data_IF_195751829728
#
_entry.id   IF_195751829728
#
_cell.length_a   1.000
_cell.length_b   1.000
_cell.length_c   1.000
_cell.angle_alpha   90.00
_cell.angle_beta   90.00
_cell.angle_gamma   90.00
#
_symmetry.space_group_name_H-M   'P 1'
#
loop_
_entity.id
_entity.type
_entity.pdbx_description
1 polymer ?
#
# COMPACT_ATOMS: atom_id res chain seq x y z
N UNK A 1 -18.91 3.99 9.78
CA UNK A 1 -18.16 4.48 10.05
C UNK A 1 -16.51 4.00 9.21
N UNK A 2 -15.87 4.82 8.39
CA UNK A 2 -14.31 3.77 7.67
C UNK A 2 -13.30 4.33 9.37
N UNK A 3 -12.74 3.44 9.13
CA UNK A 3 -11.59 3.13 10.28
C UNK A 3 -10.21 4.16 9.90
N UNK A 4 -9.65 4.63 10.50
CA UNK A 4 -8.63 5.10 9.95
C UNK A 4 -7.39 4.91 11.24
N UNK A 5 -6.15 4.19 10.92
CA UNK A 5 -4.87 3.88 11.60
C UNK A 5 -4.04 4.94 11.34
N UNK A 6 -3.03 4.75 12.00
CA UNK A 6 -1.66 5.58 11.52
C UNK A 6 -0.43 5.34 12.23
N UNK A 7 0.66 5.05 11.73
CA UNK A 7 1.87 4.96 12.09
C UNK A 7 2.74 5.68 12.12
N UNK A 8 3.61 5.63 12.71
CA UNK A 8 5.06 6.38 12.33
C UNK A 8 6.11 5.96 13.58
N UNK A 9 7.34 6.28 13.67
CA UNK A 9 8.38 5.91 14.29
C UNK A 9 8.78 4.23 13.93
N UNK A 10 8.63 4.40 12.48
CA UNK A 10 8.77 2.46 12.11
C UNK A 10 9.78 2.35 10.75
N UNK A 11 9.91 1.38 10.80
CA UNK A 11 11.26 1.54 9.07
C UNK A 11 10.84 0.68 8.49
N UNK A 12 11.25 0.10 7.27
CA UNK A 12 11.57 -1.31 6.68
C UNK A 12 12.47 -1.24 5.40
N UNK A 13 13.24 -2.23 5.73
CA UNK A 13 14.56 -2.21 4.42
C UNK A 13 13.67 -2.53 2.95
N UNK A 14 12.56 -2.77 3.05
CA UNK A 14 11.99 -3.07 1.58
C UNK A 14 10.37 -2.72 1.29
N UNK A 15 9.36 -3.27 -0.01
CA UNK A 15 8.32 -2.81 -0.28
C UNK A 15 7.90 -4.21 0.82
N UNK A 16 7.93 -5.21 0.43
CA UNK A 16 7.31 -6.30 1.05
C UNK A 16 7.33 -6.48 2.30
N UNK A 17 8.48 -6.26 3.14
CA UNK A 17 8.15 -5.89 4.59
C UNK A 17 6.83 -5.34 4.85
N UNK A 18 7.07 -3.79 4.60
CA UNK A 18 5.72 -2.89 4.34
C UNK A 18 4.85 -3.79 4.30
N UNK A 19 4.49 -4.38 3.14
CA UNK A 19 3.21 -4.93 2.78
C UNK A 19 2.99 -5.88 3.66
N UNK A 20 3.75 -6.61 3.83
CA UNK A 20 3.51 -7.90 5.37
C UNK A 20 3.11 -7.31 6.30
N UNK A 21 3.79 -6.03 7.24
CA UNK A 21 3.22 -4.89 8.21
C UNK A 21 1.85 -4.96 8.28
N UNK A 22 1.30 -3.86 7.20
CA UNK A 22 0.58 -3.81 6.99
C UNK A 22 -1.01 -4.80 6.59
N UNK A 23 -0.70 -6.02 5.78
CA UNK A 23 -1.45 -7.07 6.20
C UNK A 23 -1.43 -7.60 7.67
N UNK A 24 -0.83 -8.40 8.37
CA UNK A 24 -0.79 -8.40 9.65
C UNK A 24 -1.82 -7.46 10.52
N UNK A 25 -1.25 -6.61 10.65
CA UNK A 25 -2.14 -5.36 11.27
C UNK A 25 -3.44 -5.13 10.79
N UNK A 26 -3.53 -4.60 9.77
CA UNK A 26 -4.94 -5.13 9.30
C UNK A 26 -5.72 -5.75 9.77
N UNK A 27 -5.29 -7.48 9.67
CA UNK A 27 -6.11 -8.25 9.82
C UNK A 27 -5.82 -8.43 11.59
N UNK A 28 -4.96 -8.51 12.29
CA UNK A 28 -5.32 -8.29 13.68
C UNK A 28 -6.30 -6.76 14.36
N UNK A 29 -5.86 -6.24 13.17
CA UNK A 29 -7.55 -4.79 13.52
C UNK A 29 -8.85 -5.61 13.39
N UNK A 30 -8.94 -6.74 12.20
CA UNK A 30 -10.30 -7.25 12.25
C UNK A 30 -10.64 -6.55 10.99
N UNK A 31 -10.45 -5.89 10.50
CA UNK A 31 -10.81 -4.74 9.20
C UNK A 31 -10.72 -5.76 8.03
N UNK A 32 -9.98 -6.83 7.96
CA UNK A 32 -9.95 -7.21 6.72
C UNK A 32 -9.80 -8.94 6.65
N UNK A 33 -10.30 -9.47 5.86
CA UNK A 33 -10.34 -11.67 5.61
C UNK A 33 -9.01 -11.95 5.82
N UNK A 34 -7.97 -13.09 6.06
CA UNK A 34 -7.55 -13.83 6.36
C UNK A 34 -6.48 -14.14 4.61
N UNK A 35 -7.48 -13.61 3.56
CA UNK A 35 -6.74 -13.56 2.46
C UNK A 35 -6.44 -12.24 1.85
N UNK A 36 -6.51 -11.28 3.02
CA UNK A 36 -6.13 -10.02 2.30
C UNK A 36 -4.44 -9.80 2.19
N UNK A 37 -3.77 -10.36 3.45
CA UNK A 37 -2.14 -10.26 3.07
C UNK A 37 -1.18 -10.24 1.77
N UNK A 38 -2.11 -11.77 1.45
CA UNK A 38 -1.53 -12.51 0.18
C UNK A 38 -1.64 -11.69 -1.11
N UNK A 39 -3.49 -11.37 -0.93
CA UNK A 39 -3.82 -10.29 -2.06
C UNK A 39 -2.89 -9.04 -2.11
N UNK A 40 -2.56 -8.38 -1.37
CA UNK A 40 -2.07 -7.13 -0.82
C UNK A 40 -0.51 -7.66 -2.09
N UNK A 41 0.09 -8.27 -1.21
CA UNK A 41 1.53 -8.73 -2.27
C UNK A 41 1.55 -9.20 -3.35
N UNK A 42 0.10 -9.75 -4.08
CA UNK A 42 0.43 -10.40 -5.02
C UNK A 42 0.13 -9.23 -5.94
N UNK A 43 -1.03 -8.17 -5.82
CA UNK A 43 -1.43 -7.51 -6.09
C UNK A 43 -0.34 -6.06 -6.53
N UNK A 44 0.04 -5.65 -5.60
CA UNK A 44 1.68 -5.18 -5.93
C UNK A 44 2.37 -4.92 -6.52
N UNK A 45 2.77 -6.48 -6.77
CA UNK A 45 3.49 -7.38 -7.67
C UNK A 45 3.21 -7.30 -8.91
N UNK A 46 2.16 -7.55 -9.53
CA UNK A 46 1.63 -7.41 -11.02
C UNK A 46 0.93 -5.99 -11.43
N UNK A 47 0.77 -5.10 -9.97
CA UNK A 47 0.20 -3.48 -10.36
C UNK A 47 0.15 -2.74 -9.29
N UNK A 48 1.80 -1.98 -9.52
CA UNK A 48 2.53 -1.26 -8.79
C UNK A 48 1.86 -0.31 -8.16
N UNK A 49 2.13 0.12 -6.77
CA UNK A 49 1.22 1.53 -6.97
C UNK A 49 2.35 2.82 -6.28
N UNK A 50 3.32 2.84 -6.10
CA UNK A 50 4.52 3.90 -6.09
C UNK A 50 3.68 5.18 -7.10
N UNK A 51 3.51 6.30 -6.68
CA UNK A 51 3.49 7.05 -7.50
C UNK A 51 4.65 8.86 -6.97
N UNK A 52 5.19 9.00 -7.82
CA UNK A 52 6.41 10.24 -7.53
C UNK A 52 5.39 11.71 -7.70
N UNK A 53 5.31 12.34 -6.57
CA UNK A 53 5.66 13.77 -6.77
C UNK A 53 6.63 14.47 -6.97
N UNK A 54 6.28 16.00 -7.14
CA UNK A 54 7.60 17.08 -7.19
C UNK A 54 8.29 16.78 -6.08
N UNK A 55 7.96 17.04 -4.92
CA UNK A 55 8.51 16.97 -3.97
C UNK A 55 8.74 15.74 -2.74
N UNK A 56 7.91 14.79 -3.40
CA UNK A 56 7.49 13.31 -2.16
C UNK A 56 7.00 12.25 -3.35
N UNK A 57 7.19 11.11 -2.11
CA UNK A 57 6.41 9.73 -2.93
C UNK A 57 5.72 9.31 -1.72
N UNK A 58 4.33 8.75 -3.00
CA UNK A 58 3.56 7.70 -1.92
C UNK A 58 3.49 6.18 -2.62
N UNK A 59 3.20 5.26 -1.86
CA UNK A 59 2.67 4.09 -2.00
C UNK A 59 1.28 4.03 -1.86
N UNK A 60 0.57 3.63 -2.76
CA UNK A 60 -1.43 3.20 -2.00
C UNK A 60 -1.20 1.77 -2.22
N UNK A 61 -0.94 1.25 -1.41
CA UNK A 61 -0.96 -0.42 -1.95
C UNK A 61 -2.68 -0.51 -1.08
N UNK A 62 -3.28 -1.82 -2.38
CA UNK A 62 -4.74 -2.21 -2.19
C UNK A 62 -4.91 -2.92 -3.06
N UNK A 63 -5.61 -4.12 -2.61
CA UNK A 63 -6.59 -5.00 -3.20
C UNK A 63 -8.22 -4.98 -3.69
N UNK A 64 -8.35 -6.10 -3.99
CA UNK A 64 -9.88 -6.20 -4.70
C UNK A 64 -10.48 -6.38 -2.89
N UNK A 65 -12.05 -5.50 -2.99
CA UNK A 65 -12.80 -5.13 -2.02
C UNK A 65 -13.30 -6.60 -1.39
N UNK A 66 -12.90 -7.52 -2.11
CA UNK A 66 -13.71 -9.01 -1.80
C UNK A 66 -13.32 -9.31 -0.23
N UNK A 67 -11.59 -8.61 -0.71
CA UNK A 67 -10.88 -9.19 1.30
C UNK A 67 -11.00 -7.96 2.36
N UNK A 68 -11.67 -7.19 2.07
CA UNK A 68 -11.61 -6.30 3.37
C UNK A 68 -13.47 -6.74 3.75
N UNK A 69 -13.17 -6.54 5.36
CA UNK A 69 -14.74 -6.60 6.00
C UNK A 69 -15.24 -5.45 6.16
N UNK A 70 -14.97 -4.65 6.53
CA UNK A 70 -15.26 -2.92 6.42
C UNK A 70 -14.16 -1.80 5.87
N UNK A 71 -14.79 -0.93 5.58
CA UNK A 71 -13.79 0.05 5.52
C UNK A 71 -12.83 0.78 6.13
N UNK A 72 -11.65 0.92 5.79
CA UNK A 72 -10.39 0.84 6.53
C UNK A 72 -9.31 1.45 6.06
N UNK A 73 -8.28 3.04 6.16
CA UNK A 73 -7.35 3.07 5.93
C UNK A 73 -5.87 3.05 6.99
N UNK A 74 -5.10 2.89 6.27
CA UNK A 74 -4.32 2.67 7.17
C UNK A 74 -2.82 3.38 6.80
N UNK A 75 -2.73 4.46 7.34
CA UNK A 75 -1.70 6.06 6.89
C UNK A 75 -0.59 5.39 7.96
N UNK A 76 0.61 5.39 7.20
CA UNK A 76 2.33 5.02 7.72
C UNK A 76 3.33 5.94 6.89
N UNK A 77 3.62 6.74 7.61
CA UNK A 77 5.13 7.17 7.66
C UNK A 77 6.09 6.72 8.27
N UNK A 78 7.10 5.93 7.16
CA UNK A 78 8.03 4.88 7.46
C UNK A 78 9.30 6.31 7.90
N UNK A 79 10.27 6.08 8.93
CA UNK A 79 11.40 6.89 9.32
C UNK A 79 12.75 6.78 7.93
N UNK A 80 12.23 6.08 7.08
CA UNK A 80 13.56 5.68 6.24
C UNK A 80 12.58 5.47 4.33
N UNK A 81 13.11 6.11 3.90
CA UNK A 81 12.99 5.80 2.23
C UNK A 81 12.34 4.50 2.49
N UNK A 82 11.29 4.00 1.93
CA UNK A 82 11.19 2.70 1.38
C UNK A 82 10.46 2.39 -0.73
N UNK A 83 11.71 1.65 -1.23
CA UNK A 83 11.53 1.36 -2.73
C UNK A 83 9.96 0.95 -2.91
N UNK A 84 9.35 1.50 -3.72
CA UNK A 84 8.12 1.00 -4.41
C UNK A 84 8.24 1.12 -5.87
N UNK A 85 7.85 -0.02 -6.77
CA UNK A 85 7.65 -0.02 -8.07
C UNK A 85 6.70 1.28 -8.73
N UNK A 86 6.80 2.00 -9.44
CA UNK A 86 5.71 2.91 -10.49
C UNK A 86 5.15 2.32 -10.98
N UNK A 87 3.44 2.69 -11.22
CA UNK A 87 3.21 2.83 -12.03
C UNK A 87 3.56 3.29 -13.55
N UNK A 88 3.92 2.60 -14.28
CA UNK A 88 4.28 2.60 -15.35
C UNK A 88 3.23 3.32 -16.24
N UNK A 89 2.90 4.50 -16.14
CA UNK A 89 1.80 4.77 -17.50
C UNK A 89 2.63 4.90 -18.51
N UNK A 90 2.55 3.48 -19.49
CA UNK A 90 2.91 3.66 -20.80
C UNK A 90 1.59 4.11 -21.66
N UNK A 91 1.68 5.39 -21.52
CA UNK A 91 0.82 6.27 -23.03
C UNK A 91 2.05 7.74 -22.75
N UNK A 92 2.79 7.39 -23.86
CA UNK A 92 3.52 8.34 -24.42
C UNK A 92 2.03 9.49 -25.34
N UNK A 93 1.58 10.10 -24.74
CA UNK A 93 1.18 11.13 -25.36
C UNK A 93 1.60 12.24 -26.01
N UNK A 94 1.55 12.60 -27.34
CA UNK A 94 1.95 14.09 -27.87
C UNK A 94 1.07 14.98 -27.29
N UNK A 95 1.72 16.08 -26.30
CA UNK A 95 0.89 17.23 -26.30
C UNK A 95 1.72 18.36 -26.95
N UNK A 96 0.76 18.81 -27.87
CA UNK A 96 1.22 20.48 -28.71
C UNK A 96 0.66 20.92 -27.41
#
# INVERSE_FOLDING_TARGET
MSQLFVRTGITFDSSQQALAHIGKEMLAKGVVHDSYPQALVEREASFPTGIALERHAVAIPHCEAVHAKSPAIYLIRPDKPVMFNRRMMTKRLPFR
#
